data_IF_966988459257
#
_entry.id   IF_966988459257
#
_cell.length_a   1.000
_cell.length_b   1.000
_cell.length_c   1.000
_cell.angle_alpha   90.00
_cell.angle_beta   90.00
_cell.angle_gamma   90.00
#
_symmetry.space_group_name_H-M   'P 1'
#
loop_
_entity.id
_entity.type
_entity.pdbx_description
1 polymer ?
#
# COMPACT_ATOMS: atom_id res chain seq x y z
N UNK A 1 -7.46 -10.06 10.49
CA UNK A 1 -6.33 -10.55 10.07
C UNK A 1 -5.56 -10.26 8.87
N UNK A 2 -5.76 -10.11 7.77
CA UNK A 2 -5.37 -9.31 6.24
C UNK A 2 -4.85 -8.00 6.37
N UNK A 3 -5.36 -7.43 7.29
CA UNK A 3 -4.55 -5.50 7.19
C UNK A 3 -3.84 -5.75 8.29
N UNK A 4 -3.87 -6.42 9.48
CA UNK A 4 -2.38 -6.60 10.56
C UNK A 4 -1.37 -7.33 9.68
N UNK A 5 -1.35 -8.37 8.88
CA UNK A 5 -0.45 -9.22 8.23
C UNK A 5 0.12 -7.81 7.18
N UNK A 6 -0.99 -7.23 6.58
CA UNK A 6 0.19 -6.17 5.13
C UNK A 6 0.33 -4.42 5.96
N UNK A 7 -0.05 -4.46 7.40
CA UNK A 7 0.34 -3.17 8.13
C UNK A 7 1.89 -3.93 8.73
N UNK A 8 2.09 -5.12 9.24
CA UNK A 8 3.26 -5.51 9.48
C UNK A 8 4.10 -5.33 8.74
N UNK A 9 4.16 -6.00 7.41
CA UNK A 9 4.63 -5.65 6.24
C UNK A 9 5.27 -4.32 5.68
N UNK A 10 4.72 -3.03 5.77
CA UNK A 10 4.78 -1.94 6.43
C UNK A 10 5.53 -1.40 7.03
N UNK A 11 5.56 -1.90 8.61
CA UNK A 11 6.13 -1.86 9.32
C UNK A 11 7.49 -2.35 9.27
N UNK A 12 8.06 -3.29 8.86
CA UNK A 12 9.35 -4.12 8.43
C UNK A 12 9.65 -3.52 7.66
N UNK A 13 9.51 -2.60 6.07
CA UNK A 13 9.53 -1.69 5.28
C UNK A 13 10.15 -0.29 5.94
N UNK A 14 9.76 -0.08 7.01
CA UNK A 14 9.89 1.15 7.20
C UNK A 14 11.14 1.27 8.17
N UNK A 15 11.52 -0.04 9.36
CA UNK A 15 12.07 -0.39 9.70
C UNK A 15 13.53 -0.49 8.97
N UNK A 16 13.61 -1.18 7.70
CA UNK A 16 14.44 -1.67 6.80
C UNK A 16 15.02 -0.51 6.29
N UNK A 17 13.84 0.54 6.03
CA UNK A 17 14.40 1.92 4.68
C UNK A 17 15.19 2.68 5.91
N UNK A 18 14.22 2.87 7.19
CA UNK A 18 15.08 3.50 8.13
C UNK A 18 16.35 3.45 8.31
N UNK A 19 16.31 2.07 9.06
CA UNK A 19 18.06 1.81 9.00
C UNK A 19 19.21 2.25 7.81
N UNK A 20 18.22 1.70 6.41
CA UNK A 20 19.42 1.71 5.57
C UNK A 20 19.59 3.41 4.49
N UNK A 21 18.63 4.19 5.90
CA UNK A 21 18.72 5.55 5.39
C UNK A 21 19.55 6.38 6.24
N UNK A 22 19.56 6.01 7.29
CA UNK A 22 20.57 6.77 8.56
C UNK A 22 22.25 6.96 7.97
N UNK A 23 22.22 5.09 7.53
CA UNK A 23 23.95 5.22 6.84
C UNK A 23 23.90 5.67 5.47
N UNK A 24 23.51 6.17 4.63
CA UNK A 24 22.67 6.79 3.30
C UNK A 24 23.13 8.26 3.46
N UNK A 25 24.55 8.66 2.35
CA UNK A 25 24.84 10.06 2.10
C UNK A 25 23.41 10.34 1.59
N UNK A 26 22.75 12.02 1.38
CA UNK A 26 21.89 12.87 1.05
C UNK A 26 20.98 12.21 -0.46
N UNK A 27 22.09 11.64 -1.31
CA UNK A 27 21.85 11.50 -2.58
C UNK A 27 21.78 9.89 -2.86
N UNK A 28 21.80 9.36 -1.77
CA UNK A 28 21.59 7.87 -1.75
C UNK A 28 20.02 7.46 -0.86
N UNK A 29 19.57 8.19 -0.25
CA UNK A 29 18.66 8.05 0.49
C UNK A 29 17.24 7.67 -0.43
N UNK A 30 16.74 6.75 -0.10
CA UNK A 30 15.38 6.28 -0.59
C UNK A 30 14.16 7.20 -0.19
N UNK A 31 13.56 7.68 -1.20
CA UNK A 31 12.47 8.78 -0.80
C UNK A 31 11.09 8.35 -1.19
N UNK A 32 11.04 6.86 -1.17
CA UNK A 32 9.75 5.87 -1.21
C UNK A 32 9.25 5.76 0.06
N UNK A 33 8.07 5.89 0.47
CA UNK A 33 7.18 5.66 1.56
C UNK A 33 6.23 4.89 1.15
N UNK A 34 5.56 3.65 2.11
CA UNK A 34 4.28 2.95 1.85
C UNK A 34 3.79 3.31 2.85
N UNK A 35 2.24 2.93 2.71
CA UNK A 35 1.19 2.55 3.82
C UNK A 35 0.34 1.97 3.93
N UNK A 36 -0.37 1.17 4.23
CA UNK A 36 -1.40 0.12 4.49
C UNK A 36 -2.54 0.85 4.68
N UNK A 37 -3.86 0.55 4.07
CA UNK A 37 -5.02 1.09 5.06
C UNK A 37 -6.03 0.31 4.56
N UNK A 38 -7.38 0.71 5.33
CA UNK A 38 -8.19 0.11 4.77
C UNK A 38 -9.51 1.20 4.69
N UNK A 39 -10.14 1.56 3.08
CA UNK A 39 -10.58 2.00 2.27
C UNK A 39 -12.36 1.76 2.47
N UNK A 40 -13.36 2.36 2.92
CA UNK A 40 -14.58 1.73 3.76
C UNK A 40 -14.46 1.15 4.70
N UNK A 41 -15.21 0.36 4.58
CA UNK A 41 -15.24 -0.77 5.71
C UNK A 41 -14.94 -1.61 5.73
N UNK A 42 -13.67 -2.17 4.52
CA UNK A 42 -13.65 -3.41 3.84
C UNK A 42 -12.44 -3.72 3.06
N UNK A 43 -12.06 -3.20 2.03
CA UNK A 43 -10.81 -3.27 1.18
C UNK A 43 -9.99 -2.52 1.77
N UNK A 44 -8.75 -3.52 1.33
CA UNK A 44 -7.41 -3.29 1.75
C UNK A 44 -6.62 -2.52 0.98
N UNK A 45 -5.90 -1.40 0.99
CA UNK A 45 -5.34 -0.75 0.20
C UNK A 45 -3.71 -1.03 0.54
N UNK A 46 -2.70 -1.03 -0.51
CA UNK A 46 -1.28 -0.71 -0.05
C UNK A 46 -0.89 -0.24 -0.97
N UNK A 47 -0.24 0.96 -0.37
CA UNK A 47 -0.08 2.17 -1.57
C UNK A 47 1.73 2.37 -1.60
N UNK A 48 2.20 3.40 -2.44
CA UNK A 48 3.17 3.88 -2.37
C UNK A 48 3.36 5.25 -2.69
N UNK A 49 4.32 5.77 -2.18
CA UNK A 49 4.16 7.27 -2.55
C UNK A 49 5.90 8.06 -2.31
N UNK A 50 5.45 8.83 -3.25
CA UNK A 50 7.05 9.73 -2.97
C UNK A 50 7.56 10.51 -2.30
N UNK A 51 8.15 10.40 -1.55
CA UNK A 51 8.53 11.81 -0.50
C UNK A 51 9.41 12.69 -0.99
N UNK A 52 9.22 14.15 -0.69
CA UNK A 52 10.04 15.24 -0.62
C UNK A 52 10.10 15.96 0.69
N UNK A 53 11.44 15.94 0.73
CA UNK A 53 11.85 16.59 2.28
C UNK A 53 12.10 18.10 1.87
N UNK A 54 11.54 19.45 2.40
CA UNK A 54 11.81 20.63 2.42
C UNK A 54 12.05 21.10 3.50
N UNK A 55 13.25 22.39 3.57
CA UNK A 55 13.36 22.61 4.91
C UNK A 55 12.83 24.07 4.93
N UNK A 56 11.59 24.46 6.02
CA UNK A 56 11.29 25.35 5.97
C UNK A 56 12.34 26.94 6.33
N UNK A 57 13.64 26.38 6.86
CA UNK A 57 14.15 27.25 7.73
C UNK A 57 15.27 26.57 7.80
N UNK A 58 16.75 27.05 7.62
CA UNK A 58 17.86 26.76 8.55
C UNK A 58 17.86 25.85 9.66
N UNK A 59 18.11 24.81 9.79
CA UNK A 59 18.15 23.72 11.00
C UNK A 59 16.72 23.75 11.54
N UNK A 60 16.00 23.49 10.77
CA UNK A 60 14.26 23.17 11.05
C UNK A 60 14.22 21.36 10.56
N UNK A 61 13.15 21.09 11.59
CA UNK A 61 12.66 19.64 10.98
C UNK A 61 12.49 19.38 9.64
N UNK A 62 12.92 18.76 8.98
CA UNK A 62 12.53 18.93 7.44
C UNK A 62 11.05 18.37 6.86
N UNK A 63 10.07 19.22 6.73
CA UNK A 63 8.93 18.85 6.34
C UNK A 63 8.48 17.96 5.44
N UNK A 64 8.11 16.29 5.28
CA UNK A 64 7.79 15.49 4.44
C UNK A 64 6.50 15.98 3.63
N UNK A 65 6.77 15.94 2.33
CA UNK A 65 5.46 15.93 0.89
C UNK A 65 5.42 14.47 0.38
N UNK A 66 4.36 14.07 1.08
CA UNK A 66 3.85 12.83 0.22
C UNK A 66 3.29 13.11 -1.01
N UNK A 67 3.50 12.44 -2.86
CA UNK A 67 2.89 12.29 -3.45
C UNK A 67 2.56 10.94 -3.73
N UNK A 68 1.58 10.56 -4.20
CA UNK A 68 0.87 9.83 -4.40
C UNK A 68 1.23 9.19 -5.93
N UNK A 69 1.65 7.57 -5.99
CA UNK A 69 2.61 6.80 -7.15
C UNK A 69 0.84 5.88 -7.65
N UNK A 70 0.86 6.86 -8.45
CA UNK A 70 -0.07 5.84 -9.05
C UNK A 70 0.15 4.07 -9.58
N UNK A 71 -0.59 3.50 -9.68
CA UNK A 71 -0.07 1.85 -9.80
C UNK A 71 -1.05 1.61 -10.81
N UNK A 72 -1.83 2.37 -11.91
CA UNK A 72 -2.59 1.96 -12.73
C UNK A 72 -3.35 0.64 -12.75
N UNK A 73 -3.86 -0.55 -13.52
CA UNK A 73 -4.94 -1.44 -13.56
C UNK A 73 -4.21 -2.80 -12.91
N UNK A 74 -3.12 -2.73 -13.26
CA UNK A 74 -2.09 -3.63 -12.22
C UNK A 74 -2.28 -3.76 -10.60
N UNK A 75 -2.30 -5.62 -10.36
CA UNK A 75 -2.16 -5.79 -9.18
C UNK A 75 -0.93 -5.54 -8.74
N UNK A 76 0.60 -5.16 -9.38
CA UNK A 76 1.79 -4.98 -8.99
C UNK A 76 2.03 -4.14 -9.56
N UNK A 77 3.11 -2.49 -8.74
CA UNK A 77 3.64 -1.44 -9.35
C UNK A 77 4.35 -2.23 -10.22
N UNK A 78 4.52 -1.06 -11.39
CA UNK A 78 5.66 -1.44 -12.33
C UNK A 78 7.01 -0.22 -11.73
N UNK A 79 7.87 -1.17 -11.88
CA UNK A 79 8.85 -0.90 -11.56
C UNK A 79 9.56 0.17 -11.82
N UNK A 80 9.38 0.28 -13.13
CA UNK A 80 9.70 1.42 -13.45
C UNK A 80 9.20 2.67 -12.92
N UNK A 81 8.18 2.87 -12.23
CA UNK A 81 7.70 3.87 -10.85
C UNK A 81 9.03 4.31 -9.84
N UNK A 82 10.03 3.42 -9.82
CA UNK A 82 10.85 3.23 -8.55
C UNK A 82 12.22 3.72 -9.41
N UNK A 83 12.69 3.76 -10.59
CA UNK A 83 13.73 3.61 -11.68
C UNK A 83 15.03 5.00 -10.97
N UNK A 84 14.53 5.55 -10.44
CA UNK A 84 15.33 6.39 -9.90
C UNK A 84 15.96 6.84 -8.67
N UNK A 85 15.34 5.74 -7.56
CA UNK A 85 15.73 5.25 -6.43
C UNK A 85 17.35 4.39 -6.38
N UNK A 86 18.04 4.51 -5.51
CA UNK A 86 19.04 3.58 -5.18
C UNK A 86 18.95 2.30 -5.21
N UNK A 87 19.41 1.32 -5.77
CA UNK A 87 19.37 -0.11 -5.98
C UNK A 87 19.08 -0.92 -4.77
N UNK A 88 19.37 -0.28 -3.56
CA UNK A 88 19.02 -1.05 -2.42
C UNK A 88 17.56 -0.70 -2.23
N UNK A 89 16.90 0.50 -2.04
CA UNK A 89 15.74 0.58 -1.74
C UNK A 89 14.56 -0.07 -2.97
N UNK A 90 15.47 0.10 -4.41
CA UNK A 90 14.29 -0.71 -5.65
C UNK A 90 14.60 -2.03 -4.75
N UNK A 91 15.58 -2.73 -4.54
CA UNK A 91 15.07 -4.15 -4.35
C UNK A 91 14.35 -4.46 -3.14
N UNK A 92 14.13 -3.22 -2.13
CA UNK A 92 13.74 -3.52 -0.55
C UNK A 92 11.72 -3.20 -1.20
N UNK A 93 11.58 -2.57 -2.48
CA UNK A 93 10.77 -1.92 -2.53
C UNK A 93 10.13 -3.15 -3.64
N UNK A 94 10.77 -3.73 -4.22
CA UNK A 94 9.95 -4.64 -4.95
C UNK A 94 9.88 -6.28 -4.45
N UNK A 95 10.72 -6.73 -2.86
CA UNK A 95 10.50 -7.54 -2.18
C UNK A 95 9.09 -7.13 -1.44
N UNK A 96 8.65 -6.19 -0.91
CA UNK A 96 7.69 -5.62 -0.18
C UNK A 96 6.39 -5.90 -1.27
N UNK A 97 6.53 -5.48 -2.63
CA UNK A 97 5.40 -5.00 -3.34
C UNK A 97 5.29 -6.94 -3.50
N UNK A 98 5.87 -7.28 -3.44
CA UNK A 98 5.70 -8.94 -4.33
C UNK A 98 4.71 -9.80 -3.17
N UNK A 99 4.92 -8.80 -1.73
CA UNK A 99 3.77 -9.57 -0.50
C UNK A 99 2.83 -8.72 -0.64
N UNK A 100 2.31 -7.77 -0.82
CA UNK A 100 1.42 -6.56 -1.39
C UNK A 100 0.57 -7.32 -2.47
N UNK A 101 1.21 -7.78 -3.56
CA UNK A 101 0.21 -8.37 -4.83
C UNK A 101 -0.32 -9.69 -4.04
N UNK A 102 -0.20 -10.05 -2.93
CA UNK A 102 -0.64 -11.42 -2.99
C UNK A 102 -1.70 -10.71 -1.39
N UNK A 103 -1.43 -9.69 -0.65
CA UNK A 103 -2.62 -8.80 -0.24
C UNK A 103 -3.68 -8.31 -0.99
N UNK A 104 -3.10 -7.67 -2.19
CA UNK A 104 -4.09 -7.27 -3.05
C UNK A 104 -5.04 -8.30 -3.61
N UNK A 105 -4.70 -9.75 -3.88
CA UNK A 105 -5.45 -10.69 -4.20
C UNK A 105 -6.38 -11.29 -3.66
N UNK A 106 -5.98 -11.47 -2.75
CA UNK A 106 -6.57 -12.46 -1.42
C UNK A 106 -8.06 -11.11 -0.97
N UNK A 107 -7.29 -9.67 -1.12
CA UNK A 107 -8.45 -8.66 -0.54
C UNK A 107 -9.42 -9.01 -1.63
N UNK A 108 -9.30 -8.89 -2.81
CA UNK A 108 -10.02 -8.55 -3.76
C UNK A 108 -11.09 -10.03 -3.76
N UNK A 109 -10.35 -11.25 -3.26
CA UNK A 109 -11.46 -12.40 -3.68
C UNK A 109 -12.43 -12.57 -2.08
N UNK A 110 -11.53 -12.15 -0.84
CA UNK A 110 -12.87 -11.57 -0.02
C UNK A 110 -13.63 -10.51 -0.50
N UNK A 111 -13.63 -9.63 -1.38
CA UNK A 111 -14.65 -8.34 -1.92
C UNK A 111 -15.60 -9.18 -3.07
N UNK A 112 -15.28 -10.19 -3.19
CA UNK A 112 -15.90 -10.79 -4.04
C UNK A 112 -16.94 -11.99 -3.57
N UNK A 113 -16.36 -12.60 -2.54
CA UNK A 113 -17.48 -13.08 -1.70
C UNK A 113 -18.59 -12.36 -1.08
N UNK A 114 -18.45 -11.25 -0.51
CA UNK A 114 -19.19 -10.26 -0.04
C UNK A 114 -20.37 -9.85 -1.06
N UNK A 115 -19.45 -9.64 -2.43
CA UNK A 115 -20.84 -9.38 -3.15
C UNK A 115 -21.55 -10.39 -3.86
N UNK A 116 -20.91 -11.34 -3.47
CA UNK A 116 -22.33 -12.46 -3.77
C UNK A 116 -22.97 -13.12 -2.47
N UNK A 117 -22.34 -12.83 -1.29
CA UNK A 117 -23.28 -12.80 0.06
C UNK A 117 -24.84 -11.64 0.04
N UNK A 118 -23.89 -10.54 -0.34
CA UNK A 118 -25.02 -9.65 -0.72
C UNK A 118 -26.31 -9.48 -1.76
N UNK A 119 -25.75 -10.38 -2.96
CA UNK A 119 -26.55 -10.45 -3.68
C UNK A 119 -27.17 -11.33 -3.19
N UNK A 120 -27.24 -12.68 -2.97
CA UNK A 120 -27.94 -13.86 -2.53
C UNK A 120 -28.93 -13.09 -1.46
N UNK A 121 -28.36 -12.57 -0.39
CA UNK A 121 -29.39 -11.69 0.67
C UNK A 121 -30.68 -11.36 -0.09
N UNK A 122 -30.46 -10.54 -0.82
CA UNK A 122 -31.26 -9.06 -1.59
C UNK A 122 -32.35 -10.19 -2.12
N UNK A 123 -31.85 -11.51 -2.73
CA UNK A 123 -32.78 -12.46 -3.74
C UNK A 123 -33.28 -13.48 -2.88
N UNK A 124 -32.68 -14.05 -1.49
CA UNK A 124 -33.42 -13.90 -0.67
C UNK A 124 -34.85 -13.33 -0.34
N UNK A 125 -34.58 -11.94 0.46
CA UNK A 125 -35.73 -10.74 1.01
C UNK A 125 -36.62 -10.09 -0.01
N UNK A 126 -36.05 -10.73 -1.49
CA UNK A 126 -37.45 -10.80 -2.55
C UNK A 126 -38.20 -11.77 -2.42
N UNK A 127 -37.84 -13.07 -2.70
CA UNK A 127 -38.67 -14.66 -2.25
C UNK A 127 -39.70 -14.12 -1.42
N UNK A 128 -38.81 -13.82 -0.35
CA UNK A 128 -39.75 -13.84 1.26
C UNK A 128 -40.95 -12.84 1.49
N UNK A 129 -40.62 -11.43 0.42
CA UNK A 129 -41.40 -10.57 0.09
C UNK A 129 -42.62 -11.21 -1.19
N UNK A 130 -42.59 -11.70 -1.84
CA UNK A 130 -43.51 -12.54 -2.83
C UNK A 130 -44.32 -13.91 -1.69
N UNK A 131 -43.97 -14.38 -0.83
CA UNK A 131 -44.95 -15.24 -0.28
C UNK A 131 -45.58 -14.57 1.33
N UNK A 132 -45.60 -13.81 1.14
CA UNK A 132 -46.53 -12.41 2.10
C UNK A 132 -47.86 -11.55 1.57
#
# INVERSE_FOLDING_TARGET
MLAVEAQQEADMYWASHNLAREDASEDEQGRIGTRVRIVGKVSLSAEWYRNRFVSAAPNEKKLVFSTYIKKGKNLKYSMTNFKNEPQWARELIEQVESRYVMFRKRAAAISKVRRALCEYEKLLNRTHSDEV
#
